data_IF_644218407353
#
_entry.id   IF_644218407353
#
_cell.length_a   1.000
_cell.length_b   1.000
_cell.length_c   1.000
_cell.angle_alpha   90.00
_cell.angle_beta   90.00
_cell.angle_gamma   90.00
#
_symmetry.space_group_name_H-M   'P 1'
#
loop_
_entity.id
_entity.type
_entity.pdbx_description
1 polymer ?
#
# COMPACT_ATOMS: atom_id res chain seq x y z
N UNK A 1 -1.82 8.65 -17.62
CA UNK A 1 -2.30 8.16 -16.75
C UNK A 1 -1.69 8.72 -15.80
N UNK A 2 -2.51 8.62 -14.90
CA UNK A 2 -1.99 9.61 -13.33
C UNK A 2 -1.14 8.33 -12.78
N UNK A 3 -0.43 9.19 -11.89
CA UNK A 3 0.14 8.47 -10.44
C UNK A 3 -1.04 7.42 -10.01
N UNK A 4 -0.39 6.08 -10.48
CA UNK A 4 -1.68 5.58 -9.40
C UNK A 4 -1.64 5.49 -8.33
N UNK A 5 -2.16 4.12 -6.98
CA UNK A 5 -2.05 4.14 -5.63
C UNK A 5 -0.51 3.47 -5.33
N UNK A 6 -0.05 2.73 -6.05
CA UNK A 6 1.03 2.03 -5.92
C UNK A 6 2.40 3.05 -6.06
N UNK A 7 2.47 4.18 -6.75
CA UNK A 7 3.09 5.05 -7.11
C UNK A 7 3.18 6.19 -5.88
N UNK A 8 2.18 6.13 -5.58
CA UNK A 8 1.46 6.90 -4.13
C UNK A 8 2.27 6.37 -3.22
N UNK A 9 1.86 5.49 -2.78
CA UNK A 9 2.31 4.27 -1.64
C UNK A 9 3.75 4.22 -1.77
N UNK A 10 4.38 4.07 -2.77
CA UNK A 10 5.93 4.16 -2.69
C UNK A 10 6.25 5.15 -2.19
N UNK A 11 5.94 6.40 -2.72
CA UNK A 11 6.39 8.05 -2.22
C UNK A 11 6.20 8.23 -1.18
N UNK A 12 5.32 7.66 -0.70
CA UNK A 12 4.75 8.18 0.77
C UNK A 12 5.73 7.23 1.75
N UNK A 13 6.06 6.02 1.11
CA UNK A 13 7.02 5.04 2.61
C UNK A 13 8.37 6.18 2.00
N UNK A 14 8.95 6.86 1.24
CA UNK A 14 9.95 7.36 0.74
C UNK A 14 9.93 8.40 2.09
N UNK A 15 9.32 9.07 1.97
CA UNK A 15 8.70 10.67 3.01
C UNK A 15 8.67 9.77 4.32
N UNK A 16 8.20 8.93 4.50
CA UNK A 16 8.12 8.72 6.37
C UNK A 16 9.26 8.03 6.71
N UNK A 17 10.19 7.67 5.27
CA UNK A 17 11.85 6.94 6.01
C UNK A 17 12.56 8.37 6.26
N UNK A 18 12.71 9.10 5.02
CA UNK A 18 13.03 10.71 5.61
C UNK A 18 12.73 11.37 6.76
N UNK A 19 11.32 11.27 7.13
CA UNK A 19 11.12 12.10 8.77
C UNK A 19 11.36 10.99 9.63
N UNK A 20 11.12 9.53 9.55
CA UNK A 20 11.51 9.10 10.31
C UNK A 20 12.69 9.10 11.04
N UNK A 21 13.72 9.38 10.29
CA UNK A 21 15.45 9.17 10.33
C UNK A 21 15.66 10.42 11.07
N UNK A 22 14.83 11.87 10.62
CA UNK A 22 14.90 12.81 11.54
C UNK A 22 14.64 12.79 12.54
N UNK A 23 13.10 11.95 13.25
CA UNK A 23 12.92 11.94 14.33
C UNK A 23 13.81 11.45 15.01
N UNK A 24 14.19 10.31 14.76
CA UNK A 24 15.24 9.23 15.97
C UNK A 24 16.66 9.89 16.01
N UNK A 25 17.00 9.75 15.03
CA UNK A 25 18.38 10.33 15.25
C UNK A 25 18.89 12.07 15.58
N UNK A 26 17.54 12.70 14.94
CA UNK A 26 18.21 14.14 15.52
C UNK A 26 17.08 14.88 16.20
N UNK A 27 16.06 13.98 16.84
CA UNK A 27 15.48 14.69 18.08
C UNK A 27 14.22 15.56 17.76
N UNK A 28 14.06 15.20 16.45
CA UNK A 28 12.93 16.46 15.97
C UNK A 28 11.90 16.16 16.35
N UNK A 29 10.90 17.01 16.87
CA UNK A 29 9.58 16.49 17.12
C UNK A 29 8.50 16.55 15.64
N UNK A 30 9.07 17.74 15.14
CA UNK A 30 8.13 18.04 13.95
C UNK A 30 8.84 17.13 13.25
N UNK A 31 9.97 16.71 12.86
CA UNK A 31 9.55 15.20 11.88
C UNK A 31 8.98 14.02 12.24
N UNK A 32 8.47 13.67 13.55
CA UNK A 32 7.68 13.05 14.50
C UNK A 32 6.25 13.31 13.52
N UNK A 33 6.25 14.23 13.61
CA UNK A 33 4.90 14.48 13.52
C UNK A 33 4.60 14.54 12.04
N UNK A 34 5.41 14.73 11.19
CA UNK A 34 5.02 14.39 9.51
C UNK A 34 5.23 13.05 9.38
N UNK A 35 5.89 12.53 10.09
CA UNK A 35 6.12 10.67 10.23
C UNK A 35 4.45 9.99 10.46
N UNK A 36 4.12 10.12 11.30
CA UNK A 36 2.64 10.32 11.53
C UNK A 36 1.87 10.53 10.71
N UNK A 37 1.95 11.47 9.92
CA UNK A 37 1.41 11.99 8.62
C UNK A 37 1.27 10.87 7.37
N UNK A 38 2.62 10.98 7.49
CA UNK A 38 2.29 10.09 6.21
C UNK A 38 2.21 8.56 6.33
N UNK A 39 2.06 7.89 7.36
CA UNK A 39 1.92 6.42 7.84
C UNK A 39 0.47 6.58 7.87
N UNK A 40 -0.29 7.68 8.21
CA UNK A 40 -1.57 7.45 7.76
C UNK A 40 -1.73 7.87 6.21
N UNK A 41 -0.80 8.31 5.55
CA UNK A 41 -1.21 8.72 4.17
C UNK A 41 -0.72 6.95 3.44
N UNK A 42 0.34 6.32 4.05
CA UNK A 42 0.70 4.98 3.62
C UNK A 42 -0.75 4.01 3.84
N UNK A 43 -1.36 4.39 5.27
CA UNK A 43 -2.29 3.20 5.12
C UNK A 43 -3.67 3.52 4.33
N UNK A 44 -4.04 4.98 3.86
CA UNK A 44 -4.95 4.94 2.57
C UNK A 44 -4.72 4.65 1.55
N UNK A 45 -3.05 5.32 1.41
CA UNK A 45 -2.89 4.47 -0.38
C UNK A 45 -2.81 2.95 -0.42
N UNK A 46 -2.27 2.09 0.28
CA UNK A 46 -2.64 0.80 0.88
C UNK A 46 -3.59 0.30 0.58
N UNK A 47 -4.57 0.95 1.38
CA UNK A 47 -5.92 0.46 1.42
C UNK A 47 -6.87 0.76 0.22
N UNK A 48 -6.71 1.86 -0.80
CA UNK A 48 -6.95 1.92 -1.89
C UNK A 48 -5.71 1.06 -3.39
N UNK A 49 -4.66 0.80 -2.62
CA UNK A 49 -3.71 -0.31 -3.80
C UNK A 49 -4.40 -1.88 -3.87
N UNK A 50 -4.77 -2.14 -2.50
CA UNK A 50 -5.27 -3.90 -2.36
C UNK A 50 -6.69 -3.66 -3.09
N UNK A 51 -7.63 -2.61 -2.62
CA UNK A 51 -8.61 -2.64 -3.60
C UNK A 51 -8.87 -2.78 -4.95
N UNK A 52 -7.79 -1.94 -6.15
CA UNK A 52 -7.09 -2.10 -7.17
C UNK A 52 -6.84 -3.69 -7.27
N UNK A 53 -6.29 -3.98 -6.33
CA UNK A 53 -5.50 -5.34 -7.02
C UNK A 53 -6.99 -6.21 -7.01
N UNK A 54 -7.39 -6.56 -6.14
CA UNK A 54 -9.13 -7.46 -5.58
C UNK A 54 -9.70 -7.26 -6.66
N UNK A 55 -10.17 -5.62 -7.62
CA UNK A 55 -10.68 -5.41 -8.49
C UNK A 55 -10.04 -6.49 -9.59
N UNK A 56 -8.77 -6.45 -9.87
CA UNK A 56 -8.03 -6.85 -11.07
C UNK A 56 -7.97 -8.34 -11.05
N UNK A 57 -8.49 -8.93 -9.65
CA UNK A 57 -8.06 -10.30 -9.64
C UNK A 57 -9.50 -11.18 -10.05
N UNK A 58 -10.46 -10.25 -9.62
CA UNK A 58 -11.69 -10.63 -10.41
C UNK A 58 -11.76 -10.34 -11.54
N UNK A 59 -11.87 -9.30 -12.28
CA UNK A 59 -11.23 -9.30 -13.58
C UNK A 59 -10.81 -10.54 -14.47
N UNK A 60 -9.95 -10.95 -13.73
CA UNK A 60 -9.09 -11.96 -14.71
C UNK A 60 -9.61 -13.58 -13.96
N UNK A 61 -10.04 -13.61 -13.19
CA UNK A 61 -10.80 -14.85 -12.53
C UNK A 61 -12.32 -14.65 -13.82
N UNK A 62 -12.97 -13.29 -14.14
CA UNK A 62 -14.04 -13.45 -14.73
C UNK A 62 -13.73 -13.94 -16.56
N UNK A 63 -12.63 -13.61 -16.32
CA UNK A 63 -12.06 -13.84 -17.87
C UNK A 63 -11.72 -14.74 -18.32
N UNK A 64 -11.21 -15.21 -16.93
CA UNK A 64 -10.24 -16.52 -17.52
C UNK A 64 -11.25 -18.24 -16.90
N UNK A 65 -11.96 -18.81 -17.81
CA UNK A 65 -12.66 -20.23 -17.56
C UNK A 65 -11.69 -20.91 -16.62
N UNK A 66 -12.38 -20.94 -15.27
CA UNK A 66 -11.71 -21.51 -14.38
C UNK A 66 -12.30 -23.00 -14.46
N UNK A 67 -11.62 -24.00 -13.47
CA UNK A 67 -11.76 -24.82 -13.34
C UNK A 67 -12.35 -24.54 -12.24
N UNK A 68 -13.22 -25.91 -11.44
CA UNK A 68 -13.60 -25.74 -10.48
C UNK A 68 -12.31 -25.83 -9.54
N UNK A 69 -12.01 -25.54 -8.71
CA UNK A 69 -10.98 -25.86 -8.51
C UNK A 69 -11.19 -25.94 -6.91
N UNK A 70 -10.85 -26.26 -6.84
CA UNK A 70 -10.02 -25.77 -5.83
C UNK A 70 -9.47 -25.34 -4.94
N UNK A 71 -10.02 -25.24 -4.65
CA UNK A 71 -9.22 -24.71 -3.02
C UNK A 71 -8.63 -24.62 -2.70
N UNK A 72 -7.93 -24.56 -2.66
CA UNK A 72 -7.50 -24.17 -1.73
C UNK A 72 -6.94 -23.94 -0.89
N UNK A 73 -6.63 -24.51 -0.71
CA UNK A 73 -6.35 -23.98 0.21
C UNK A 73 -5.54 -23.91 1.18
N UNK A 74 -5.59 -23.80 1.28
CA UNK A 74 -5.22 -23.20 1.33
C UNK A 74 -5.38 -23.17 2.08
N UNK A 75 -4.45 -23.15 2.61
CA UNK A 75 -4.51 -22.77 3.03
C UNK A 75 -4.24 -22.53 3.79
N UNK A 76 -4.28 -22.77 3.93
CA UNK A 76 -3.82 -22.68 4.30
C UNK A 76 -4.00 -22.16 4.74
#
# INVERSE_FOLDING_TARGET
MSIDAHEKLVRAVQEYCKWQDKFEYENNDAAGIKSRFWLSEIRNYASTRRQEIQAKRKERNKTRIRKPGRPKKITS
#
